data_IF_358670638419
#
_entry.id   IF_358670638419
#
_cell.length_a   1.000
_cell.length_b   1.000
_cell.length_c   1.000
_cell.angle_alpha   90.00
_cell.angle_beta   90.00
_cell.angle_gamma   90.00
#
_symmetry.space_group_name_H-M   'P 1'
#
loop_
_entity.id
_entity.type
_entity.pdbx_description
1 polymer ?
#
# COMPACT_ATOMS: atom_id res chain seq x y z
N UNK A 1 -42.31 -0.20 -18.74
CA UNK A 1 -43.11 0.25 -16.89
C UNK A 1 -41.69 1.11 -17.16
N UNK A 2 -41.55 2.17 -16.65
CA UNK A 2 -40.45 2.81 -15.91
C UNK A 2 -40.71 2.91 -14.90
N UNK A 3 -39.51 2.95 -14.00
CA UNK A 3 -38.83 2.61 -12.35
C UNK A 3 -38.26 3.79 -12.06
N UNK A 4 -38.56 3.85 -10.54
CA UNK A 4 -37.38 5.05 -9.87
C UNK A 4 -36.14 4.25 -9.53
N UNK A 5 -35.37 4.99 -9.46
CA UNK A 5 -33.99 4.75 -8.91
C UNK A 5 -34.24 4.75 -7.63
N UNK A 6 -33.35 3.96 -6.85
CA UNK A 6 -32.80 3.83 -5.30
C UNK A 6 -32.42 5.38 -5.16
N UNK A 7 -32.46 6.12 -3.68
CA UNK A 7 -31.74 7.36 -3.56
C UNK A 7 -30.32 7.38 -3.89
N UNK A 8 -29.90 8.29 -4.36
CA UNK A 8 -28.75 8.20 -4.50
C UNK A 8 -27.37 8.10 -3.66
N UNK A 9 -27.13 7.12 -3.84
CA UNK A 9 -25.75 6.54 -2.72
C UNK A 9 -25.11 7.88 -1.92
N UNK A 10 -24.88 8.30 -0.29
CA UNK A 10 -24.02 8.95 0.36
C UNK A 10 -22.57 8.30 -0.09
N UNK A 11 -21.94 9.24 -0.40
CA UNK A 11 -20.43 9.36 -0.27
C UNK A 11 -19.71 10.17 0.41
N UNK A 12 -18.81 9.48 1.25
CA UNK A 12 -18.18 10.41 2.59
C UNK A 12 -17.50 11.80 1.79
N UNK A 13 -17.30 12.85 2.59
CA UNK A 13 -16.84 14.15 2.59
C UNK A 13 -17.10 15.01 0.94
N UNK A 14 -18.54 13.99 0.81
CA UNK A 14 -19.34 14.91 -0.45
C UNK A 14 -20.75 15.67 -0.16
N UNK A 15 -21.68 15.92 -1.14
CA UNK A 15 -22.57 16.62 -1.09
C UNK A 15 -22.90 16.19 -2.26
N UNK A 16 -24.25 15.14 -2.13
CA UNK A 16 -25.04 15.10 -3.89
C UNK A 16 -25.91 15.90 -4.26
N UNK A 17 -26.30 16.35 -5.88
CA UNK A 17 -27.12 17.34 -5.46
C UNK A 17 -28.25 16.79 -7.08
N UNK A 18 -29.59 16.50 -6.72
CA UNK A 18 -30.35 15.58 -7.79
C UNK A 18 -31.19 16.54 -8.96
N UNK A 19 -31.36 16.61 -10.05
CA UNK A 19 -32.09 17.50 -10.96
C UNK A 19 -33.35 16.81 -10.43
N UNK A 20 -33.89 16.05 -10.52
CA UNK A 20 -35.16 15.30 -10.61
C UNK A 20 -35.56 14.11 -9.49
N UNK A 21 -34.55 14.05 -8.39
CA UNK A 21 -34.56 13.32 -7.25
C UNK A 21 -34.73 11.45 -7.75
N UNK A 22 -35.04 10.84 -7.58
CA UNK A 22 -34.81 9.32 -7.99
C UNK A 22 -36.13 9.04 -9.38
N UNK A 23 -36.10 10.02 -10.33
CA UNK A 23 -36.92 9.33 -11.21
C UNK A 23 -36.41 9.58 -12.30
N UNK A 24 -36.97 8.48 -13.48
CA UNK A 24 -35.91 8.72 -14.59
C UNK A 24 -35.50 9.27 -15.30
N UNK A 25 -34.13 9.38 -15.90
CA UNK A 25 -33.20 10.97 -16.00
C UNK A 25 -33.03 11.97 -15.55
N UNK A 26 -33.10 11.70 -13.96
CA UNK A 26 -32.52 12.02 -12.86
C UNK A 26 -30.82 11.81 -13.24
N UNK A 27 -30.41 13.33 -13.08
CA UNK A 27 -28.40 13.48 -12.99
C UNK A 27 -28.54 14.09 -11.09
N UNK A 28 -27.73 12.87 -11.06
CA UNK A 28 -27.15 13.52 -9.85
C UNK A 28 -25.51 14.00 -9.52
N UNK A 29 -25.43 15.19 -9.03
CA UNK A 29 -24.03 15.45 -9.11
C UNK A 29 -23.28 15.16 -7.81
N UNK A 30 -22.34 14.77 -7.74
CA UNK A 30 -21.44 14.97 -6.80
C UNK A 30 -20.00 15.78 -6.22
N UNK A 31 -20.30 16.56 -4.91
CA UNK A 31 -19.66 17.75 -4.82
C UNK A 31 -18.75 17.34 -4.03
N UNK A 32 -17.18 16.92 -3.96
CA UNK A 32 -16.63 16.76 -3.22
C UNK A 32 -16.34 17.75 -1.71
N UNK A 33 -15.84 17.81 -0.65
CA UNK A 33 -15.54 18.78 0.32
C UNK A 33 -14.34 19.15 -0.62
N UNK A 34 -13.94 20.33 0.26
CA UNK A 34 -12.62 21.05 0.43
C UNK A 34 -11.22 19.94 0.26
N UNK A 35 -10.62 19.89 -0.80
CA UNK A 35 -9.69 19.01 -0.83
C UNK A 35 -9.34 17.77 -1.20
N UNK A 36 -10.91 17.41 -1.79
CA UNK A 36 -11.13 16.17 -2.25
C UNK A 36 -11.60 16.12 -3.70
N UNK A 37 -11.08 15.38 -4.48
CA UNK A 37 -11.89 15.15 -5.85
C UNK A 37 -12.95 14.15 -6.37
N UNK A 38 -13.48 13.73 -6.95
CA UNK A 38 -14.16 12.77 -7.70
C UNK A 38 -13.46 11.63 -8.47
N UNK A 39 -13.29 10.34 -7.59
CA UNK A 39 -12.76 9.45 -8.65
C UNK A 39 -13.32 8.22 -8.26
N UNK A 40 -13.78 7.41 -10.11
CA UNK A 40 -12.98 8.43 -11.05
C UNK A 40 -14.03 9.23 -11.58
N UNK A 41 -13.31 10.06 -12.37
CA UNK A 41 -13.88 11.91 -12.21
C UNK A 41 -15.26 11.92 -13.11
N UNK A 42 -15.18 10.54 -14.31
CA UNK A 42 -16.43 10.66 -15.13
C UNK A 42 -17.80 10.33 -13.98
N UNK A 43 -17.54 9.52 -13.08
CA UNK A 43 -18.27 9.38 -12.08
C UNK A 43 -19.18 10.19 -11.53
N UNK A 44 -18.54 11.53 -11.28
CA UNK A 44 -18.69 12.61 -10.28
C UNK A 44 -20.42 12.87 -10.74
N UNK A 45 -20.84 12.39 -11.92
CA UNK A 45 -22.41 12.31 -11.99
C UNK A 45 -22.97 11.25 -12.42
N UNK A 46 -24.38 10.85 -11.71
CA UNK A 46 -24.84 9.60 -11.88
C UNK A 46 -26.14 9.92 -12.89
N UNK A 47 -26.49 9.09 -13.79
CA UNK A 47 -27.85 9.46 -14.81
C UNK A 47 -28.86 8.21 -13.79
N UNK A 48 -29.95 8.57 -13.53
CA UNK A 48 -31.27 7.16 -13.55
C UNK A 48 -31.72 7.02 -14.53
N UNK A 49 -31.60 5.52 -15.03
CA UNK A 49 -31.88 5.14 -16.07
C UNK A 49 -33.87 4.41 -16.23
N UNK A 50 -34.36 4.23 -16.90
CA UNK A 50 -35.30 3.97 -16.89
C UNK A 50 -36.07 2.45 -16.51
N UNK A 51 -34.78 1.62 -16.19
CA UNK A 51 -35.14 0.31 -15.25
C UNK A 51 -35.10 0.38 -13.88
N UNK A 52 -34.43 1.57 -13.44
CA UNK A 52 -34.36 1.82 -11.71
C UNK A 52 -33.27 1.90 -11.55
N UNK A 53 -31.99 1.77 -12.30
CA UNK A 53 -30.57 1.15 -11.87
C UNK A 53 -29.93 2.75 -12.22
N UNK A 54 -28.50 3.17 -11.52
CA UNK A 54 -27.94 4.41 -12.06
C UNK A 54 -27.07 3.94 -13.03
N UNK A 55 -26.64 4.70 -13.90
CA UNK A 55 -25.89 4.45 -15.38
C UNK A 55 -24.56 4.48 -14.85
N UNK A 56 -24.14 4.28 -13.99
CA UNK A 56 -22.35 3.96 -13.23
C UNK A 56 -22.53 3.91 -12.00
N UNK A 57 -21.58 3.25 -11.00
CA UNK A 57 -21.32 3.06 -10.09
C UNK A 57 -21.16 4.51 -9.10
N UNK A 58 -21.30 4.46 -8.08
CA UNK A 58 -21.00 5.65 -7.46
C UNK A 58 -19.69 5.83 -6.55
N UNK A 59 -19.01 7.08 -7.09
CA UNK A 59 -17.42 7.85 -7.35
C UNK A 59 -17.12 7.51 -5.42
N UNK A 60 -16.05 7.51 -5.00
CA UNK A 60 -15.63 8.53 -4.05
C UNK A 60 -14.95 9.67 -3.89
N UNK A 61 -14.97 10.64 -3.21
CA UNK A 61 -14.21 11.65 -3.01
C UNK A 61 -13.07 11.40 -2.01
N UNK A 62 -11.83 11.52 -2.97
CA UNK A 62 -10.68 11.29 -2.03
C UNK A 62 -9.67 12.55 -2.25
N UNK A 63 -8.54 12.29 -1.70
CA UNK A 63 -7.36 13.40 -1.88
C UNK A 63 -6.52 13.04 -2.58
N UNK A 64 -5.61 14.10 -3.18
CA UNK A 64 -5.30 14.08 -4.60
C UNK A 64 -3.60 13.09 -3.59
N UNK A 65 -2.84 11.90 -4.07
CA UNK A 65 -1.93 11.16 -3.97
C UNK A 65 -0.75 11.32 -4.76
N UNK A 66 0.69 12.21 -4.50
CA UNK A 66 0.71 12.46 -3.24
C UNK A 66 0.28 13.79 -2.91
N UNK A 67 0.62 13.95 -2.03
CA UNK A 67 1.05 13.33 -0.63
C UNK A 67 0.21 12.43 0.33
N UNK A 68 -1.23 12.51 0.24
CA UNK A 68 -2.71 12.17 0.86
C UNK A 68 -2.34 10.79 0.17
N UNK A 69 -2.31 9.37 0.99
CA UNK A 69 -2.48 8.03 0.96
C UNK A 69 -2.88 7.48 2.37
N UNK A 70 -4.02 6.89 1.91
CA UNK A 70 -4.81 6.71 3.19
C UNK A 70 -4.79 5.03 3.26
N UNK A 71 -3.26 4.78 3.26
CA UNK A 71 -3.12 3.27 3.41
C UNK A 71 -2.04 2.95 4.42
N UNK A 72 -2.08 1.41 5.32
CA UNK A 72 -0.79 0.87 6.01
C UNK A 72 -0.70 0.20 5.45
N UNK A 73 1.40 0.53 5.14
CA UNK A 73 2.12 0.26 4.69
C UNK A 73 3.27 -0.51 5.87
N UNK A 74 3.55 -1.53 5.58
CA UNK A 74 4.03 -2.47 6.34
C UNK A 74 5.66 -2.96 5.32
N UNK A 75 6.71 -2.44 5.62
CA UNK A 75 7.61 -2.82 4.73
C UNK A 75 8.81 -3.86 5.62
N UNK A 76 8.63 -5.25 4.77
CA UNK A 76 9.49 -6.15 5.17
C UNK A 76 11.35 -6.06 4.91
N UNK A 77 11.86 -6.11 5.41
CA UNK A 77 13.66 -5.91 4.56
C UNK A 77 14.09 -7.11 4.97
N UNK A 78 14.74 -7.92 3.98
CA UNK A 78 15.97 -9.14 4.17
C UNK A 78 17.45 -8.54 4.28
N UNK A 79 17.42 -8.96 5.82
CA UNK A 79 19.23 -8.25 5.86
C UNK A 79 20.40 -8.70 5.83
N UNK A 80 20.53 -9.04 4.85
CA UNK A 80 21.80 -10.41 4.83
C UNK A 80 23.32 -9.11 3.91
N UNK A 81 22.68 -8.26 3.55
CA UNK A 81 24.08 -7.19 2.73
C UNK A 81 23.99 -5.81 3.36
N UNK A 82 25.37 -5.12 3.69
CA UNK A 82 25.13 -3.84 3.90
C UNK A 82 25.44 -2.99 3.31
N UNK A 83 25.44 -3.23 1.67
CA UNK A 83 25.62 -2.42 0.61
C UNK A 83 23.86 -2.25 0.36
N UNK A 84 23.33 -3.52 -0.25
CA UNK A 84 21.82 -3.22 -0.25
C UNK A 84 21.28 -2.40 0.92
N UNK A 85 21.41 -2.39 2.17
CA UNK A 85 20.97 -2.50 3.35
C UNK A 85 21.07 -0.67 3.23
N UNK A 86 22.19 -0.46 2.41
CA UNK A 86 22.24 1.52 3.00
C UNK A 86 21.67 2.09 1.56
N UNK A 87 21.49 0.88 0.46
CA UNK A 87 20.57 1.61 -0.62
C UNK A 87 19.08 1.45 -0.28
N UNK A 88 18.60 0.56 0.15
CA UNK A 88 17.20 0.58 0.83
C UNK A 88 16.85 1.65 1.89
N UNK A 89 17.86 1.71 2.79
CA UNK A 89 17.10 3.19 3.45
C UNK A 89 17.01 4.27 2.62
N UNK A 90 17.75 4.60 2.29
CA UNK A 90 17.98 5.93 1.02
C UNK A 90 16.57 5.95 -0.03
N UNK A 91 16.35 4.99 -0.34
CA UNK A 91 15.23 4.89 -1.27
C UNK A 91 13.71 4.51 -0.70
N UNK A 92 13.82 3.97 0.60
CA UNK A 92 12.62 4.17 1.33
C UNK A 92 12.22 5.35 1.72
N UNK A 93 13.64 6.19 1.98
CA UNK A 93 12.93 7.20 2.77
C UNK A 93 12.97 8.71 1.26
N UNK A 94 13.35 8.23 0.27
CA UNK A 94 12.56 8.63 -0.74
C UNK A 94 11.29 8.54 -1.26
N UNK A 95 11.07 7.19 -0.82
CA UNK A 95 9.61 7.02 -1.35
C UNK A 95 8.61 7.42 0.01
N UNK A 96 8.30 7.19 1.15
CA UNK A 96 8.20 7.69 2.02
C UNK A 96 8.00 9.16 2.32
N UNK A 97 9.04 9.93 1.79
CA UNK A 97 8.96 11.45 1.42
C UNK A 97 8.52 12.05 0.41
N UNK A 98 7.76 10.98 -0.29
CA UNK A 98 6.19 11.42 -1.14
C UNK A 98 4.86 12.02 -0.14
N UNK A 99 4.95 11.14 0.79
CA UNK A 99 4.02 11.29 0.94
C UNK A 99 3.41 11.72 2.98
N UNK A 100 2.53 12.46 3.42
CA UNK A 100 2.51 12.84 4.94
C UNK A 100 1.77 12.10 5.52
N UNK A 101 2.58 11.18 6.67
CA UNK A 101 2.37 9.93 7.76
C UNK A 101 1.95 10.51 9.02
N UNK A 102 0.28 10.13 9.01
CA UNK A 102 -0.51 10.62 9.65
C UNK A 102 -1.74 9.75 9.99
N UNK A 103 -2.71 10.45 11.07
CA UNK A 103 -3.67 9.31 11.26
C UNK A 103 -4.79 9.58 10.17
N UNK A 104 -4.61 10.10 9.05
CA UNK A 104 -5.70 10.54 8.23
C UNK A 104 -5.25 10.79 7.11
N UNK A 105 -3.74 10.11 7.01
CA UNK A 105 -2.81 9.68 5.29
C UNK A 105 -2.39 8.38 6.08
N UNK A 106 -1.11 8.38 5.25
CA UNK A 106 -0.40 6.95 4.97
C UNK A 106 -0.22 6.42 6.67
N UNK A 107 0.16 5.52 6.93
CA UNK A 107 0.66 5.24 7.86
C UNK A 107 1.26 4.33 7.65
N UNK A 108 3.35 3.89 8.33
CA UNK A 108 3.89 3.25 7.47
C UNK A 108 5.12 2.61 8.21
N UNK A 109 4.97 1.44 8.46
CA UNK A 109 6.12 0.43 9.68
C UNK A 109 7.17 0.04 8.53
N UNK A 110 8.37 -0.72 9.76
CA UNK A 110 9.30 -1.20 8.92
C UNK A 110 9.71 -2.32 9.69
N UNK A 111 9.56 -3.63 9.37
CA UNK A 111 10.39 -4.80 10.12
C UNK A 111 11.56 -5.46 9.17
N UNK A 112 12.59 -5.78 9.90
CA UNK A 112 13.66 -6.55 9.44
C UNK A 112 13.75 -7.94 9.86
N UNK A 113 14.78 -8.76 8.68
CA UNK A 113 14.71 -9.83 9.09
C UNK A 113 15.77 -10.82 8.76
N UNK A 114 16.14 -11.70 9.28
CA UNK A 114 16.99 -13.08 8.48
C UNK A 114 16.61 -14.18 8.44
N UNK A 115 17.26 -14.75 9.17
CA UNK A 115 16.66 -16.40 10.27
C UNK A 115 15.47 -16.26 10.61
N UNK A 116 15.90 -15.08 11.48
CA UNK A 116 14.11 -14.68 12.20
C UNK A 116 13.72 -12.96 12.17
N UNK A 117 13.52 -12.60 13.28
CA UNK A 117 12.85 -10.87 12.95
C UNK A 117 13.93 -10.43 13.89
N UNK A 118 14.19 -9.23 13.38
CA UNK A 118 15.26 -8.44 14.38
C UNK A 118 14.53 -7.08 14.95
N UNK A 119 13.68 -7.81 16.11
CA UNK A 119 13.11 -6.37 16.81
C UNK A 119 13.51 -4.89 16.96
N UNK A 120 15.07 -5.11 17.23
CA UNK A 120 15.89 -4.04 17.30
C UNK A 120 16.04 -3.25 15.77
N UNK A 121 15.08 -3.20 14.93
CA UNK A 121 15.18 -2.85 13.42
C UNK A 121 13.81 -2.60 13.26
N UNK A 122 12.98 -2.68 13.97
CA UNK A 122 11.38 -2.46 13.90
C UNK A 122 10.67 -1.09 14.27
N UNK A 123 9.64 -0.45 13.19
CA UNK A 123 9.22 -0.08 13.41
C UNK A 123 7.41 0.06 13.19
N UNK A 124 6.72 0.67 14.38
CA UNK A 124 5.21 -0.14 14.03
C UNK A 124 4.63 1.19 13.31
N UNK A 125 3.48 1.06 12.84
CA UNK A 125 2.54 2.07 11.98
C UNK A 125 2.31 2.90 12.63
N UNK A 126 1.95 3.18 13.88
CA UNK A 126 1.77 4.40 14.63
C UNK A 126 2.90 5.27 15.34
N UNK A 127 4.20 4.57 15.29
CA UNK A 127 5.45 5.39 15.91
C UNK A 127 5.62 6.60 15.62
N UNK A 128 5.14 6.98 14.12
CA UNK A 128 5.68 8.44 13.48
C UNK A 128 4.88 8.73 13.25
N UNK A 129 3.44 9.62 14.20
CA UNK A 129 2.16 9.94 12.89
C UNK A 129 2.21 11.62 13.36
N UNK A 130 3.01 12.21 14.27
CA UNK A 130 2.87 13.73 13.80
C UNK A 130 4.23 14.11 13.01
N UNK A 131 5.03 13.70 13.11
CA UNK A 131 6.34 14.19 12.37
C UNK A 131 6.98 13.22 11.14
N UNK A 132 6.87 13.43 9.98
CA UNK A 132 7.51 12.49 8.96
C UNK A 132 8.71 12.52 9.14
N UNK A 133 9.61 13.82 9.17
CA UNK A 133 10.98 14.08 9.46
C UNK A 133 11.54 13.12 9.90
N UNK A 134 10.96 12.82 11.84
CA UNK A 134 11.37 12.16 12.65
C UNK A 134 11.50 10.65 12.28
N UNK A 135 10.69 10.19 11.09
CA UNK A 135 10.52 8.70 10.69
C UNK A 135 11.42 8.56 9.54
N UNK A 136 11.81 9.72 8.89
CA UNK A 136 12.74 9.44 7.75
C UNK A 136 13.94 9.56 8.36
N UNK A 137 14.61 10.35 9.20
CA UNK A 137 15.51 10.39 10.14
C UNK A 137 15.86 9.06 10.91
N UNK A 138 14.61 8.16 11.55
CA UNK A 138 14.96 7.40 12.23
C UNK A 138 15.47 6.16 11.36
N UNK A 139 14.77 6.07 10.01
CA UNK A 139 14.91 5.17 8.80
C UNK A 139 16.21 5.25 8.71
N UNK A 140 16.80 6.50 8.21
CA UNK A 140 18.42 6.96 8.17
C UNK A 140 19.42 5.86 8.79
N UNK A 141 19.00 6.00 9.99
CA UNK A 141 19.71 6.18 10.86
C UNK A 141 19.84 4.79 11.89
N UNK A 142 18.99 3.79 11.06
CA UNK A 142 19.03 2.30 11.22
C UNK A 142 20.31 1.37 10.72
N UNK A 143 20.33 0.98 12.23
CA UNK A 143 22.02 0.18 12.04
C UNK A 143 21.75 -1.11 11.09
N UNK A 144 22.80 -1.39 10.12
CA UNK A 144 22.71 -2.64 10.39
C UNK A 144 23.35 -3.70 11.12
N UNK A 145 22.52 -5.11 10.95
CA UNK A 145 22.64 -5.91 11.93
C UNK A 145 22.26 -7.08 10.62
N UNK A 146 23.57 -7.89 10.49
CA UNK A 146 23.29 -9.38 9.92
C UNK A 146 22.12 -10.36 10.12
N UNK A 147 21.31 -10.60 9.66
CA UNK A 147 19.88 -11.15 9.70
C UNK A 147 20.31 -12.52 10.18
N UNK A 148 21.51 -13.09 10.69
CA UNK A 148 22.26 -14.23 11.34
C UNK A 148 21.59 -15.45 10.21
N UNK A 149 22.52 -16.90 10.63
CA UNK A 149 22.04 -17.90 9.96
C UNK A 149 22.87 -17.63 8.86
N UNK A 150 22.69 -19.18 8.12
CA UNK A 150 22.58 -19.53 6.97
C UNK A 150 21.87 -19.43 5.85
N UNK A 151 21.03 -19.72 6.50
CA UNK A 151 19.77 -19.69 5.71
C UNK A 151 18.30 -17.64 6.00
N UNK A 152 17.23 -17.69 5.03
CA UNK A 152 16.78 -16.72 5.44
C UNK A 152 15.07 -17.44 5.02
N UNK A 153 14.43 -16.55 5.63
CA UNK A 153 13.23 -17.46 6.01
C UNK A 153 12.25 -16.20 5.96
N UNK A 154 11.62 -15.83 4.58
CA UNK A 154 11.23 -14.73 4.06
C UNK A 154 9.61 -15.18 4.84
N UNK A 155 9.35 -16.40 4.19
CA UNK A 155 7.96 -17.37 4.16
C UNK A 155 7.41 -17.01 5.90
N UNK A 156 7.69 -17.44 6.58
CA UNK A 156 8.34 -17.52 8.70
C UNK A 156 7.93 -15.71 8.72
N UNK A 157 8.67 -14.77 7.95
CA UNK A 157 8.87 -13.45 8.43
C UNK A 157 7.66 -12.63 7.78
N UNK A 158 6.88 -13.09 7.08
CA UNK A 158 5.58 -12.74 6.44
C UNK A 158 4.31 -13.43 7.21
N UNK A 159 4.40 -14.78 7.86
CA UNK A 159 3.69 -15.17 8.81
C UNK A 159 3.30 -14.05 10.12
N UNK A 160 4.88 -14.05 10.50
CA UNK A 160 5.32 -13.21 11.45
C UNK A 160 4.47 -11.64 11.55
N UNK A 161 4.85 -11.29 10.65
CA UNK A 161 3.50 -9.70 10.09
C UNK A 161 2.17 -10.02 10.66
N UNK A 162 1.95 -11.19 9.95
CA UNK A 162 -0.04 -11.27 9.93
C UNK A 162 -0.14 -11.25 11.54
N UNK A 163 0.52 -12.11 11.92
CA UNK A 163 0.44 -12.51 13.37
C UNK A 163 0.20 -11.50 14.54
N UNK A 164 1.23 -10.40 14.34
CA UNK A 164 1.82 -9.58 15.42
C UNK A 164 1.96 -7.77 15.10
N UNK A 165 1.81 -7.56 13.43
CA UNK A 165 2.00 -6.54 12.94
C UNK A 165 0.88 -5.36 12.57
N UNK A 166 -0.22 -6.50 12.08
CA UNK A 166 -1.41 -6.72 11.72
C UNK A 166 -2.13 -5.95 12.51
N UNK A 167 -2.47 -5.46 13.45
CA UNK A 167 -3.26 -5.52 14.55
C UNK A 167 -3.16 -3.92 15.28
N UNK A 168 -4.05 -4.02 16.48
CA UNK A 168 -4.39 -2.49 16.97
C UNK A 168 -3.13 -1.70 17.39
N UNK A 169 -2.22 -2.63 18.49
CA UNK A 169 -1.32 -2.74 19.13
C UNK A 169 -0.12 -2.66 18.28
N UNK A 170 0.05 -2.85 17.02
CA UNK A 170 0.87 -2.49 15.82
C UNK A 170 0.51 -1.51 15.14
N UNK A 171 -0.94 -0.51 15.33
CA UNK A 171 -1.01 0.88 14.81
C UNK A 171 -1.34 0.40 13.32
N UNK A 172 -1.83 -0.85 13.00
CA UNK A 172 -3.11 -0.92 12.07
C UNK A 172 -4.65 -0.47 12.39
N UNK A 173 -4.86 0.26 11.44
CA UNK A 173 -6.41 0.79 11.53
C UNK A 173 -7.41 -0.23 10.61
N UNK A 174 -8.53 -0.52 11.04
CA UNK A 174 -9.24 -2.08 10.72
C UNK A 174 -10.08 -1.78 9.09
N UNK A 175 -10.78 -0.31 9.09
CA UNK A 175 -10.86 0.08 8.09
C UNK A 175 -10.12 0.81 6.38
N UNK A 176 -8.63 0.62 6.66
CA UNK A 176 -8.07 0.77 5.73
C UNK A 176 -7.36 -0.24 5.22
N UNK A 177 -7.13 -0.08 3.33
CA UNK A 177 -6.56 -1.17 2.89
C UNK A 177 -5.20 -1.34 3.68
N UNK A 178 -4.77 -2.70 3.55
CA UNK A 178 -2.96 -2.75 4.08
C UNK A 178 -2.46 -3.32 2.85
N UNK A 179 -1.18 -2.74 3.10
CA UNK A 179 -0.09 -2.91 1.96
C UNK A 179 1.28 -3.90 2.60
N UNK A 180 1.89 -4.81 1.94
CA UNK A 180 2.89 -5.20 2.50
C UNK A 180 4.00 -5.03 1.60
N UNK A 181 5.53 -4.08 1.75
CA UNK A 181 6.51 -4.18 0.87
C UNK A 181 7.37 -4.64 1.23
N UNK A 182 7.75 -5.80 0.67
CA UNK A 182 9.31 -6.83 0.25
C UNK A 182 10.34 -6.01 -0.42
N UNK A 183 11.00 -5.90 0.34
CA UNK A 183 12.17 -6.12 0.08
C UNK A 183 12.99 -7.47 0.10
N UNK A 184 13.37 -7.88 -0.79
CA UNK A 184 14.12 -9.07 -0.61
C UNK A 184 15.79 -9.13 -1.72
N UNK A 185 16.48 -9.70 -0.61
CA UNK A 185 17.63 -9.78 -2.19
C UNK A 185 18.17 -11.18 -2.21
N UNK A 186 17.68 -12.12 -1.94
CA UNK A 186 18.52 -13.58 -1.80
C UNK A 186 16.84 -14.61 -1.67
N UNK A 187 17.58 -15.65 -2.18
CA UNK A 187 15.91 -16.78 -1.97
C UNK A 187 16.14 -17.18 -0.54
N UNK A 188 14.49 -16.89 -0.45
CA UNK A 188 14.44 -17.58 0.90
C UNK A 188 14.28 -19.08 0.69
N UNK A 189 14.83 -19.98 2.19
CA UNK A 189 14.75 -21.13 2.50
C UNK A 189 13.74 -21.99 2.53
N UNK A 190 12.44 -21.02 2.80
CA UNK A 190 11.25 -21.38 3.10
C UNK A 190 10.22 -20.68 2.08
N UNK A 191 8.66 -21.67 2.29
CA UNK A 191 8.20 -21.27 1.31
C UNK A 191 7.33 -19.79 1.38
N UNK A 192 7.36 -19.38 0.49
CA UNK A 192 6.66 -17.68 0.78
C UNK A 192 5.47 -17.74 -0.32
N UNK A 193 5.25 -18.28 -0.77
CA UNK A 193 3.72 -18.11 -1.65
C UNK A 193 2.67 -18.45 -0.39
N UNK A 194 2.34 -19.10 0.05
CA UNK A 194 1.02 -19.91 1.07
C UNK A 194 1.14 -18.62 1.98
N UNK A 195 2.27 -17.70 2.73
CA UNK A 195 2.43 -16.94 3.73
C UNK A 195 1.87 -15.46 2.91
N UNK A 196 1.96 -15.33 1.41
CA UNK A 196 2.02 -13.86 0.84
C UNK A 196 0.27 -14.52 0.03
N UNK A 197 0.11 -15.49 0.09
CA UNK A 197 -1.44 -15.74 -0.43
C UNK A 197 -2.60 -15.40 0.65
N UNK A 198 -2.20 -16.10 1.58
CA UNK A 198 -2.77 -15.53 2.98
C UNK A 198 -2.99 -14.62 3.29
N UNK A 199 -2.22 -12.79 3.18
CA UNK A 199 -2.00 -12.09 3.07
C UNK A 199 -3.52 -11.47 2.10
N UNK A 200 -2.57 -11.75 0.56
CA UNK A 200 -3.75 -11.66 -0.38
C UNK A 200 -4.90 -11.80 0.20
N UNK A 201 -6.04 -13.07 0.40
CA UNK A 201 -7.05 -13.73 0.73
C UNK A 201 -7.80 -12.80 2.00
N UNK A 202 -6.39 -12.00 2.50
CA UNK A 202 -7.07 -11.27 4.05
C UNK A 202 -7.44 -9.83 3.28
N UNK A 203 -7.04 -9.31 1.52
CA UNK A 203 -7.73 -8.41 1.57
C UNK A 203 -6.02 -7.40 1.23
N UNK A 204 -5.02 -8.04 1.58
CA UNK A 204 -3.85 -7.05 1.74
C UNK A 204 -3.06 -7.03 0.00
N UNK A 205 -2.69 -6.16 -0.09
CA UNK A 205 -2.06 -5.52 -1.56
C UNK A 205 -0.64 -6.42 -0.87
N UNK A 206 0.30 -7.02 -1.80
CA UNK A 206 1.74 -7.55 -1.70
C UNK A 206 2.55 -6.63 -3.03
N UNK A 207 3.69 -5.80 -2.30
CA UNK A 207 4.31 -5.49 -3.51
C UNK A 207 6.01 -6.87 -3.10
N UNK A 208 6.92 -6.66 -4.43
CA UNK A 208 7.70 -7.27 -4.08
C UNK A 208 8.76 -6.53 -4.90
N UNK A 209 9.81 -5.94 -3.95
CA UNK A 209 10.94 -5.22 -4.30
C UNK A 209 12.01 -5.97 -4.77
N UNK A 210 12.75 -6.30 -6.01
CA UNK A 210 14.07 -7.65 -5.73
C UNK A 210 15.26 -6.82 -6.38
N UNK A 211 16.22 -6.91 -5.88
CA UNK A 211 17.55 -6.69 -6.52
C UNK A 211 17.59 -7.37 -8.08
N UNK A 212 17.84 -5.65 -8.42
CA UNK A 212 18.62 -6.92 -10.19
C UNK A 212 19.54 -7.21 -10.56
N UNK A 213 20.58 -7.07 -9.21
CA UNK A 213 21.96 -8.03 -9.78
C UNK A 213 21.65 -9.28 -9.14
N UNK A 214 20.31 -9.65 -8.43
CA UNK A 214 20.23 -10.92 -8.27
C UNK A 214 19.10 -11.86 -9.32
N UNK A 215 20.42 -12.52 -10.47
CA UNK A 215 19.80 -13.45 -11.75
C UNK A 215 19.30 -14.92 -11.46
N UNK A 216 19.01 -15.28 -10.23
CA UNK A 216 18.53 -16.72 -9.74
C UNK A 216 17.12 -17.22 -10.41
N UNK A 217 17.00 -17.27 -11.31
CA UNK A 217 15.26 -17.77 -11.23
C UNK A 217 14.26 -18.73 -10.05
N UNK A 218 14.88 -18.90 -9.25
CA UNK A 218 14.11 -19.57 -8.12
C UNK A 218 13.50 -18.31 -7.36
N UNK A 219 14.47 -17.49 -7.11
CA UNK A 219 14.48 -16.19 -6.57
C UNK A 219 13.36 -14.88 -7.34
N UNK A 220 13.29 -14.76 -8.78
CA UNK A 220 12.79 -14.30 -9.27
C UNK A 220 11.30 -14.68 -9.44
N UNK A 221 10.72 -16.51 -9.45
CA UNK A 221 9.86 -16.53 -8.66
C UNK A 221 8.89 -16.57 -7.52
N UNK A 222 10.03 -16.70 -6.68
CA UNK A 222 9.38 -16.10 -5.32
C UNK A 222 9.36 -14.53 -4.86
N UNK A 223 9.71 -13.83 -6.22
CA UNK A 223 9.77 -12.63 -5.51
C UNK A 223 7.98 -12.33 -7.16
N UNK A 224 7.87 -13.42 -7.67
CA UNK A 224 6.79 -12.83 -8.02
C UNK A 224 5.04 -13.64 -7.29
N UNK A 225 5.41 -15.06 -6.37
CA UNK A 225 4.89 -15.03 -5.27
C UNK A 225 4.76 -14.21 -4.76
N UNK A 226 5.62 -13.62 -4.06
CA UNK A 226 5.09 -12.37 -3.12
C UNK A 226 4.21 -11.72 -3.59
N UNK A 227 4.71 -11.07 -4.94
CA UNK A 227 4.32 -9.58 -5.07
C UNK A 227 2.51 -10.49 -5.92
N UNK A 228 2.34 -11.64 -6.28
CA UNK A 228 1.17 -12.14 -6.42
C UNK A 228 0.49 -11.51 -8.03
N UNK A 229 1.23 -10.67 -8.43
CA UNK A 229 0.95 -10.11 -9.93
C UNK A 229 2.10 -9.35 -10.54
N UNK A 230 2.92 -9.69 -11.36
CA UNK A 230 3.84 -9.02 -12.25
C UNK A 230 3.78 -7.45 -12.05
N UNK A 231 2.76 -6.78 -12.19
CA UNK A 231 2.60 -5.59 -11.91
C UNK A 231 3.19 -5.07 -10.54
N UNK A 232 3.03 -5.88 -9.84
CA UNK A 232 3.74 -5.48 -8.36
C UNK A 232 4.80 -6.06 -8.01
N UNK A 233 5.70 -5.98 -9.21
CA UNK A 233 6.98 -6.93 -9.00
C UNK A 233 8.27 -5.74 -9.21
N UNK A 234 8.59 -4.96 -8.59
CA UNK A 234 9.26 -3.93 -8.79
C UNK A 234 10.99 -4.49 -8.43
N UNK A 235 11.57 -3.84 -9.34
CA UNK A 235 13.15 -4.16 -9.43
C UNK A 235 14.00 -2.54 -8.75
N UNK A 236 14.72 -3.14 -7.90
CA UNK A 236 15.47 -2.04 -7.04
C UNK A 236 17.38 -1.92 -8.20
N UNK A 237 16.79 -1.10 -8.67
CA UNK A 237 18.54 -1.27 -9.27
C UNK A 237 19.13 0.26 -8.55
N UNK A 238 20.44 0.65 -8.87
CA UNK A 238 21.18 1.81 -8.35
C UNK A 238 20.88 3.13 -7.71
N UNK A 239 21.69 3.50 -6.41
CA UNK A 239 21.05 4.23 -5.59
C UNK A 239 19.95 5.67 -6.51
N UNK A 240 20.21 5.93 -7.63
CA UNK A 240 19.90 7.34 -8.66
C UNK A 240 19.01 6.92 -9.32
N UNK A 241 17.65 5.61 -9.25
CA UNK A 241 17.09 5.62 -9.48
C UNK A 241 15.86 5.75 -9.41
N UNK A 242 15.31 7.40 -9.80
CA UNK A 242 14.06 7.56 -9.73
C UNK A 242 13.06 7.12 -9.94
N UNK A 243 13.34 6.60 -11.40
CA UNK A 243 12.14 5.77 -11.89
C UNK A 243 11.43 5.07 -11.29
N UNK A 244 12.03 4.29 -10.61
CA UNK A 244 11.75 2.88 -9.70
C UNK A 244 10.62 3.75 -8.75
N UNK A 245 11.03 4.63 -7.72
CA UNK A 245 10.17 5.10 -6.50
C UNK A 245 8.90 6.00 -7.55
N UNK A 246 9.16 6.28 -8.50
CA UNK A 246 7.80 7.23 -9.06
C UNK A 246 7.04 6.04 -9.66
N UNK A 247 7.37 5.20 -10.23
CA UNK A 247 6.45 3.78 -10.64
C UNK A 247 6.03 3.51 -9.65
N UNK A 248 6.55 3.11 -7.96
CA UNK A 248 6.05 2.61 -7.21
C UNK A 248 4.73 3.80 -6.82
N UNK A 249 5.41 4.75 -6.27
CA UNK A 249 4.68 5.92 -6.37
C UNK A 249 2.89 5.87 -6.81
N UNK A 250 2.94 5.58 -8.34
CA UNK A 250 2.01 5.25 -8.62
C UNK A 250 1.43 4.72 -9.07
N UNK A 251 1.78 3.34 -8.55
CA UNK A 251 1.20 1.82 -8.36
C UNK A 251 0.09 2.40 -6.43
N UNK A 252 1.10 2.57 -5.62
CA UNK A 252 0.63 2.87 -4.68
C UNK A 252 -0.95 3.56 -4.81
N UNK A 253 -0.46 5.06 -5.58
CA UNK A 253 -1.91 5.96 -5.44
C UNK A 253 -2.88 5.56 -6.31
N UNK A 254 -3.03 4.16 -7.22
CA UNK A 254 -3.67 3.92 -8.25
C UNK A 254 -5.14 3.93 -8.13
N UNK A 255 -5.27 3.56 -6.36
CA UNK A 255 -7.01 3.49 -6.07
C UNK A 255 -7.05 4.07 -4.80
N UNK A 256 -7.46 5.37 -4.92
CA UNK A 256 -7.77 6.76 -3.56
C UNK A 256 -9.25 6.07 -3.05
N UNK A 257 -9.71 4.66 -3.13
CA UNK A 257 -11.01 5.04 -2.86
C UNK A 257 -11.55 3.89 -1.46
N UNK A 258 -10.40 3.61 -1.48
CA UNK A 258 -10.08 2.43 -0.11
C UNK A 258 -9.52 3.02 1.04
#
# INVERSE_FOLDING_TARGET
MQFDCLLAPTVDNSRVICSKGKSPGSTCRYQCGSGYWPHPFENQALTCLIDGTWDRPKPCCAKICPPYLKRDILTLKQSRNLESWIEFKSKLVMLYGQFSISNDSARVGLVSYGDRIQNELTIHLADFLNDTNDLLTKIMNLPYIAGGGKNVSTGAALSHIIEKYFGLNGGDRPTVSNIVLVHADDVSSDDVYEPAETLRNMGFTTYAVASSYNNNTEYHQQMLDIAGHPSRLFYESDVTDIGFIEELVLSLCSNPCV
#
